data_IF_542066865981
#
_entry.id   IF_542066865981
#
_cell.length_a   1.000
_cell.length_b   1.000
_cell.length_c   1.000
_cell.angle_alpha   90.00
_cell.angle_beta   90.00
_cell.angle_gamma   90.00
#
_symmetry.space_group_name_H-M   'P 1'
#
loop_
_entity.id
_entity.type
_entity.pdbx_description
1 polymer ?
#
# COMPACT_ATOMS: atom_id res chain seq x y z
N UNK A 1 1.06 17.37 21.91
CA UNK A 1 1.99 17.08 22.58
C UNK A 1 3.16 17.00 22.05
N UNK A 2 3.16 16.79 20.31
CA UNK A 2 4.09 15.78 19.07
C UNK A 2 4.88 16.94 19.18
N UNK A 3 4.09 18.46 18.95
CA UNK A 3 5.23 19.65 18.21
C UNK A 3 6.01 20.05 18.88
N UNK A 4 6.31 20.15 20.71
CA UNK A 4 6.99 20.37 21.17
C UNK A 4 8.98 19.65 21.69
N UNK A 5 8.66 18.79 20.85
CA UNK A 5 10.34 17.76 20.52
C UNK A 5 11.05 19.13 19.49
N UNK A 6 10.54 19.43 18.69
CA UNK A 6 11.37 19.95 17.55
C UNK A 6 11.68 21.05 17.50
N UNK A 7 12.16 22.05 18.94
CA UNK A 7 12.62 22.58 19.28
C UNK A 7 14.03 22.99 19.61
N UNK A 8 14.76 23.15 18.95
CA UNK A 8 16.25 22.92 20.08
C UNK A 8 17.34 22.17 19.22
N UNK A 9 18.52 22.27 18.72
CA UNK A 9 19.37 21.88 18.44
C UNK A 9 19.97 20.67 19.35
N UNK A 10 20.59 20.91 20.50
CA UNK A 10 20.53 19.56 21.36
C UNK A 10 19.78 18.34 21.65
N UNK A 11 17.86 19.02 21.88
CA UNK A 11 17.18 18.11 21.18
C UNK A 11 17.02 16.87 20.53
N UNK A 12 17.56 17.28 19.41
CA UNK A 12 17.47 16.95 17.89
C UNK A 12 18.71 15.39 17.57
N UNK A 13 19.57 16.10 18.70
CA UNK A 13 20.52 14.85 19.02
C UNK A 13 20.56 13.87 19.91
N UNK A 14 19.78 14.57 20.94
CA UNK A 14 19.37 13.33 21.85
C UNK A 14 17.81 12.66 21.40
N UNK A 15 17.33 12.78 20.67
CA UNK A 15 15.80 12.56 20.05
C UNK A 15 16.23 11.43 18.69
N UNK A 16 17.53 11.92 18.04
CA UNK A 16 17.60 10.60 17.25
C UNK A 16 18.32 9.54 17.98
N UNK A 17 19.30 9.55 19.29
CA UNK A 17 19.32 8.33 19.45
C UNK A 17 18.42 7.91 20.19
N UNK A 18 17.33 8.10 20.92
CA UNK A 18 16.38 7.69 20.90
C UNK A 18 15.44 7.08 20.53
N UNK A 19 15.72 7.49 19.11
CA UNK A 19 14.86 7.37 17.98
C UNK A 19 15.30 5.65 17.37
N UNK A 20 16.67 5.84 17.70
CA UNK A 20 17.70 5.06 16.97
C UNK A 20 17.13 3.56 17.87
N UNK A 21 17.41 3.32 19.11
CA UNK A 21 17.06 2.79 20.24
C UNK A 21 15.77 1.94 19.67
N UNK A 22 14.58 3.07 19.64
CA UNK A 22 13.19 2.35 19.41
C UNK A 22 13.80 1.62 17.95
N UNK A 23 14.29 1.60 17.02
CA UNK A 23 14.23 1.14 15.25
C UNK A 23 14.24 2.17 15.02
N UNK A 24 14.06 3.12 14.99
CA UNK A 24 13.31 4.25 14.34
C UNK A 24 14.86 5.13 13.41
N UNK A 25 14.63 5.99 12.54
CA UNK A 25 15.24 7.48 12.17
C UNK A 25 14.85 8.37 11.92
N UNK A 26 15.27 9.61 12.42
CA UNK A 26 14.78 10.92 12.48
C UNK A 26 15.52 11.28 10.86
N UNK A 27 16.41 10.67 10.12
CA UNK A 27 16.67 11.24 8.73
C UNK A 27 16.35 12.49 8.93
N UNK A 28 15.85 13.12 8.07
CA UNK A 28 15.68 14.99 7.72
C UNK A 28 14.55 15.49 8.51
N UNK A 29 13.90 14.85 9.38
CA UNK A 29 13.10 15.22 10.40
C UNK A 29 11.52 15.56 9.79
N UNK A 30 11.44 14.32 8.74
CA UNK A 30 10.16 14.35 8.15
C UNK A 30 9.24 13.45 9.06
N UNK A 31 7.82 13.95 9.33
CA UNK A 31 7.06 13.16 9.68
C UNK A 31 5.62 12.95 8.97
N UNK A 32 5.58 11.45 8.97
CA UNK A 32 3.83 11.29 8.24
C UNK A 32 2.91 10.32 9.02
N UNK A 33 2.31 10.77 9.44
CA UNK A 33 0.93 10.35 10.16
C UNK A 33 -0.27 9.98 9.25
N UNK A 34 -0.68 8.48 9.33
CA UNK A 34 -0.95 7.43 8.49
C UNK A 34 -2.29 7.00 9.53
N UNK A 35 -3.51 6.76 8.78
CA UNK A 35 -4.45 6.21 9.80
C UNK A 35 -4.66 4.30 8.84
N UNK A 36 -5.83 4.15 9.27
CA UNK A 36 -6.32 2.61 9.35
C UNK A 36 -6.58 2.88 7.41
N UNK A 37 -6.81 3.36 6.81
CA UNK A 37 -7.03 3.96 5.11
C UNK A 37 -6.26 3.86 5.07
N UNK A 38 -4.97 3.93 4.85
CA UNK A 38 -3.78 3.69 4.34
C UNK A 38 -2.72 1.99 4.53
N UNK A 39 -2.57 1.85 3.03
CA UNK A 39 -2.07 0.26 2.89
C UNK A 39 -0.54 0.50 3.22
N UNK A 40 -0.22 -0.46 4.46
CA UNK A 40 1.02 -0.44 4.56
C UNK A 40 2.16 -0.69 3.57
N UNK A 41 1.56 -1.93 2.96
CA UNK A 41 2.31 -2.53 1.49
C UNK A 41 2.33 -1.36 0.43
N UNK A 42 1.38 -0.92 0.17
CA UNK A 42 1.68 -0.21 -1.05
C UNK A 42 2.70 1.71 -0.63
N UNK A 43 2.46 1.73 1.00
CA UNK A 43 3.67 2.54 1.06
C UNK A 43 4.84 2.64 0.86
N UNK A 44 5.15 1.14 1.43
CA UNK A 44 6.22 0.48 1.49
C UNK A 44 6.83 0.56 -0.43
N UNK A 45 6.21 -0.12 -0.95
CA UNK A 45 6.29 0.25 -2.55
C UNK A 45 6.68 1.34 -2.93
N UNK A 46 5.94 2.71 -2.12
CA UNK A 46 6.08 3.82 -2.75
C UNK A 46 7.00 4.57 -2.45
N UNK A 47 8.12 4.33 -1.01
CA UNK A 47 9.39 4.68 -0.74
C UNK A 47 10.24 3.99 -1.67
N UNK A 48 10.02 2.57 -2.18
CA UNK A 48 11.15 1.68 -3.12
C UNK A 48 10.96 2.33 -4.24
N UNK A 49 10.21 2.99 -4.91
CA UNK A 49 10.31 3.54 -6.27
C UNK A 49 10.71 4.99 -6.47
N UNK A 50 10.53 5.90 -4.98
CA UNK A 50 10.95 6.58 -4.80
C UNK A 50 12.91 6.59 -4.75
N UNK A 51 13.46 4.76 -3.82
CA UNK A 51 14.49 4.76 -3.82
C UNK A 51 15.37 4.65 -4.55
N UNK A 52 14.44 3.44 -6.18
CA UNK A 52 14.50 3.72 -7.13
C UNK A 52 14.89 4.35 -8.19
N UNK A 53 14.05 5.53 -8.26
CA UNK A 53 14.65 6.25 -8.98
C UNK A 53 15.68 7.58 -8.53
N UNK A 54 16.06 7.43 -7.38
CA UNK A 54 17.01 7.69 -7.05
C UNK A 54 18.50 7.36 -6.90
N UNK A 55 18.39 5.76 -6.95
CA UNK A 55 19.86 4.78 -7.22
C UNK A 55 20.84 5.57 -8.40
N UNK A 56 21.82 5.70 -7.59
CA UNK A 56 22.91 5.97 -8.72
C UNK A 56 23.37 4.85 -9.91
N UNK A 57 23.23 3.66 -9.43
CA UNK A 57 23.23 2.72 -10.95
C UNK A 57 24.80 2.17 -10.13
N UNK A 58 25.65 2.85 -9.57
CA UNK A 58 26.69 2.13 -9.23
C UNK A 58 26.94 0.60 -8.48
N UNK A 59 26.44 0.63 -7.42
CA UNK A 59 26.41 -1.20 -6.88
C UNK A 59 25.54 -1.85 -7.31
N UNK A 60 25.71 -3.37 -7.15
CA UNK A 60 24.88 -3.93 -7.74
C UNK A 60 23.80 -4.24 -6.83
N UNK A 61 23.98 -4.53 -5.37
CA UNK A 61 22.96 -4.42 -4.34
C UNK A 61 21.92 -3.96 -4.58
N UNK A 62 22.28 -2.07 -4.24
CA UNK A 62 21.28 -0.99 -4.39
C UNK A 62 20.64 -1.25 -6.09
N UNK A 63 21.01 -1.03 -7.01
CA UNK A 63 21.02 -1.35 -8.36
C UNK A 63 19.39 -1.90 -8.81
N UNK A 64 20.17 -3.49 -8.58
CA UNK A 64 19.41 -4.44 -8.64
C UNK A 64 18.32 -4.71 -7.36
N UNK A 65 18.61 -4.74 -6.44
CA UNK A 65 18.15 -5.26 -4.71
C UNK A 65 17.02 -3.96 -4.83
N UNK A 66 17.22 -3.13 -4.96
CA UNK A 66 16.00 -2.26 -4.58
C UNK A 66 14.96 -2.83 -5.85
N UNK A 67 15.15 -2.76 -7.31
CA UNK A 67 14.37 -3.11 -8.56
C UNK A 67 13.16 -4.26 -8.20
N UNK A 68 14.09 -5.10 -7.67
CA UNK A 68 13.72 -6.46 -6.87
C UNK A 68 12.56 -6.41 -5.90
N UNK A 69 13.17 -5.76 -4.87
CA UNK A 69 12.17 -5.61 -4.08
C UNK A 69 10.98 -4.74 -4.26
N UNK A 70 11.51 -3.62 -5.23
CA UNK A 70 10.02 -2.82 -5.98
C UNK A 70 8.98 -3.62 -6.74
N UNK A 71 9.63 -4.73 -7.18
CA UNK A 71 8.84 -5.94 -8.24
C UNK A 71 7.91 -7.04 -7.09
N UNK A 72 8.80 -7.69 -6.25
CA UNK A 72 7.63 -7.93 -5.37
C UNK A 72 6.39 -7.24 -4.82
N UNK A 73 6.90 -6.09 -3.99
CA UNK A 73 5.96 -5.60 -3.84
C UNK A 73 4.56 -5.46 -4.68
N UNK A 74 5.29 -4.71 -5.69
CA UNK A 74 4.23 -4.75 -7.29
C UNK A 74 3.56 -5.85 -7.08
N UNK A 75 3.83 -6.93 -7.39
CA UNK A 75 2.89 -8.16 -7.23
C UNK A 75 2.11 -8.86 -6.29
N UNK A 76 2.40 -8.29 -5.45
CA UNK A 76 1.76 -8.28 -3.79
C UNK A 76 0.37 -7.51 -3.71
N UNK A 77 0.99 -5.96 -4.36
CA UNK A 77 -0.13 -5.36 -4.35
C UNK A 77 -1.03 -5.69 -5.66
N UNK A 78 -0.97 -5.79 -6.53
CA UNK A 78 -1.58 -7.13 -7.40
C UNK A 78 -1.86 -8.47 -7.09
N UNK A 79 -2.56 -8.82 -5.68
CA UNK A 79 -2.88 -9.83 -5.44
C UNK A 79 -1.84 -11.47 -6.20
N UNK A 80 -1.21 -11.23 -6.81
CA UNK A 80 -0.07 -11.99 -7.27
C UNK A 80 1.15 -12.84 -6.11
N UNK A 81 1.31 -12.11 -5.37
CA UNK A 81 2.53 -12.80 -4.73
C UNK A 81 2.16 -13.96 -3.66
N UNK A 82 3.06 -14.64 -3.26
CA UNK A 82 3.18 -15.80 -2.79
C UNK A 82 3.78 -15.41 -1.40
N UNK A 83 3.76 -16.30 -0.54
CA UNK A 83 4.36 -16.41 0.92
C UNK A 83 5.55 -16.48 0.78
N UNK A 84 6.05 -17.21 0.07
CA UNK A 84 7.67 -17.36 -0.53
C UNK A 84 7.81 -15.83 -1.17
N UNK A 85 7.19 -15.13 -1.57
CA UNK A 85 7.82 -13.88 -1.70
C UNK A 85 7.52 -12.37 -1.00
N UNK A 86 7.01 -12.89 0.49
CA UNK A 86 7.40 -12.61 1.55
C UNK A 86 8.39 -12.86 2.41
N UNK A 87 9.09 -14.00 2.52
CA UNK A 87 10.29 -14.42 2.75
C UNK A 87 11.69 -13.78 2.04
N UNK A 88 11.44 -14.10 0.44
CA UNK A 88 12.25 -13.18 -0.11
C UNK A 88 12.75 -12.28 -0.08
N UNK A 89 11.69 -11.28 -0.03
CA UNK A 89 11.75 -9.56 0.32
C UNK A 89 12.47 -9.65 1.35
N UNK A 90 12.18 -10.18 2.80
CA UNK A 90 12.90 -9.79 3.70
C UNK A 90 14.15 -10.45 3.71
N UNK A 91 14.83 -11.57 3.60
CA UNK A 91 15.74 -11.52 2.84
C UNK A 91 16.87 -10.89 2.58
N UNK A 92 16.09 -10.40 0.84
CA UNK A 92 16.36 -9.22 0.08
C UNK A 92 16.76 -7.94 0.61
N UNK A 93 16.20 -7.70 2.02
CA UNK A 93 16.02 -6.25 2.48
C UNK A 93 17.29 -6.57 3.08
N UNK A 94 17.67 -7.13 3.98
CA UNK A 94 18.84 -7.97 4.56
C UNK A 94 20.14 -7.77 4.16
N UNK A 95 19.96 -8.51 2.76
CA UNK A 95 21.20 -8.51 1.51
C UNK A 95 21.24 -7.50 1.45
N UNK A 96 20.57 -6.02 1.20
CA UNK A 96 21.13 -5.26 0.67
C UNK A 96 21.34 -3.91 1.49
N UNK A 97 21.14 -4.17 2.86
CA UNK A 97 21.13 -3.23 4.06
C UNK A 97 22.79 -3.22 4.65
N UNK A 98 22.91 -4.68 4.41
CA UNK A 98 24.29 -5.12 4.53
C UNK A 98 25.45 -4.95 3.31
N UNK A 99 25.38 -5.10 2.19
CA UNK A 99 26.22 -4.94 1.07
C UNK A 99 26.20 -3.83 0.31
N UNK A 100 24.98 -3.15 0.36
CA UNK A 100 25.19 -1.68 -0.05
C UNK A 100 25.80 -0.41 0.09
N UNK A 101 27.02 -0.09 -0.80
CA UNK A 101 27.48 0.73 -0.29
C UNK A 101 28.28 2.31 0.25
N UNK A 102 26.58 2.50 0.12
CA UNK A 102 26.09 4.02 0.51
C UNK A 102 24.92 4.27 0.99
N UNK A 103 24.72 5.10 2.28
CA UNK A 103 23.33 5.22 2.71
C UNK A 103 22.35 5.09 2.23
N UNK A 104 22.36 5.50 1.07
CA UNK A 104 20.65 5.43 0.24
C UNK A 104 20.34 3.46 0.24
N UNK A 105 21.47 2.84 -0.83
CA UNK A 105 21.10 1.54 -0.30
C UNK A 105 20.74 0.60 0.90
N UNK A 106 21.78 1.36 2.14
CA UNK A 106 21.58 0.41 3.51
C UNK A 106 20.11 1.10 4.02
N UNK A 107 19.86 1.98 3.88
CA UNK A 107 18.97 2.66 4.71
C UNK A 107 17.10 2.11 3.71
N UNK A 108 17.25 1.94 2.11
CA UNK A 108 16.33 2.45 1.16
C UNK A 108 14.98 0.64 1.78
N UNK A 109 15.87 -0.19 2.21
CA UNK A 109 14.89 -1.54 3.10
C UNK A 109 14.38 -1.29 3.92
N UNK A 110 14.52 -0.44 5.12
CA UNK A 110 14.16 0.04 6.41
C UNK A 110 12.29 0.25 6.27
N UNK A 111 12.21 0.83 5.54
CA UNK A 111 10.38 1.05 4.96
C UNK A 111 9.54 -0.47 5.37
N UNK A 112 10.35 -1.40 4.19
CA UNK A 112 9.80 -2.74 4.52
C UNK A 112 10.00 -3.23 5.34
N UNK A 113 11.68 -3.06 6.04
CA UNK A 113 11.81 -4.44 7.52
C UNK A 113 11.10 -3.61 8.64
N UNK A 114 10.62 -2.54 8.55
CA UNK A 114 9.63 -1.93 9.41
C UNK A 114 8.19 -2.24 9.36
N UNK A 115 7.43 -2.17 8.28
CA UNK A 115 6.77 -2.98 7.62
C UNK A 115 6.05 -4.08 8.17
N UNK A 116 6.78 -4.84 7.12
CA UNK A 116 7.56 -6.34 7.70
C UNK A 116 6.96 -6.64 9.13
N UNK A 117 7.48 -5.66 10.26
CA UNK A 117 7.89 -5.93 11.58
C UNK A 117 6.42 -5.92 12.25
N UNK A 118 5.83 -4.85 11.71
CA UNK A 118 4.78 -4.23 12.50
C UNK A 118 3.04 -4.78 11.52
N UNK A 119 3.14 -4.81 10.52
CA UNK A 119 2.33 -4.81 9.89
C UNK A 119 1.85 -5.97 8.96
N UNK A 120 2.90 -7.77 9.30
CA UNK A 120 3.13 -8.89 8.76
C UNK A 120 1.45 -9.03 8.32
N UNK A 121 0.28 -9.00 9.12
CA UNK A 121 -1.01 -9.30 9.12
C UNK A 121 -1.60 -8.96 7.35
N UNK A 122 -0.81 -7.35 6.87
CA UNK A 122 -0.95 -7.03 5.88
C UNK A 122 -0.82 -7.52 4.27
N UNK A 123 0.03 -8.21 5.14
CA UNK A 123 1.07 -8.54 3.78
C UNK A 123 0.78 -9.83 3.76
N UNK A 124 0.29 -10.34 4.74
CA UNK A 124 -0.61 -12.07 4.74
C UNK A 124 -2.12 -12.04 4.32
N UNK A 125 -2.24 -11.32 4.20
CA UNK A 125 -4.30 -10.71 3.96
C UNK A 125 -3.71 -10.50 2.49
N UNK A 126 -2.69 -9.62 1.92
CA UNK A 126 -2.79 -9.50 0.24
C UNK A 126 -2.35 -10.53 -0.39
N UNK A 127 -1.53 -11.55 0.38
CA UNK A 127 -1.28 -12.68 -1.06
C UNK A 127 -1.90 -14.06 -0.39
N UNK A 128 -2.48 -13.80 0.81
CA UNK A 128 -3.17 -15.45 1.37
C UNK A 128 -4.88 -14.76 0.55
N UNK A 129 -5.54 -13.53 1.36
CA UNK A 129 -6.77 -13.77 1.14
C UNK A 129 -7.64 -12.61 -0.27
N UNK A 130 -6.09 -12.22 -0.64
CA UNK A 130 -6.26 -11.05 -2.14
C UNK A 130 -7.15 -10.05 -1.94
N UNK A 131 -7.07 -9.64 -0.71
CA UNK A 131 -7.42 -8.11 0.22
C UNK A 131 -6.75 -7.52 0.54
N UNK A 132 -7.17 -6.25 0.64
CA UNK A 132 -6.11 -5.37 1.03
C UNK A 132 -7.17 -4.37 2.13
N UNK A 133 -6.78 -4.83 3.14
CA UNK A 133 -7.49 -4.25 4.49
C UNK A 133 -7.98 -2.70 4.39
N UNK A 134 -6.94 -1.93 4.03
CA UNK A 134 -7.21 -0.42 3.66
C UNK A 134 -8.03 0.33 2.92
N UNK A 135 -8.38 -1.03 1.29
CA UNK A 135 -9.09 -0.87 0.10
C UNK A 135 -8.24 0.42 -0.29
N UNK A 136 -7.04 0.11 -0.36
CA UNK A 136 -6.33 1.18 -1.42
C UNK A 136 -5.95 0.49 -2.97
N UNK A 137 -5.27 -0.90 -2.31
CA UNK A 137 -4.22 -1.52 -3.76
C UNK A 137 -5.63 -1.31 -4.71
N UNK A 138 -6.17 -0.97 -5.89
CA UNK A 138 -7.16 -1.69 -6.84
C UNK A 138 -7.26 -2.48 -7.83
N UNK A 139 -6.23 -3.27 -7.42
CA UNK A 139 -6.11 -4.49 -8.28
C UNK A 139 -6.74 -5.94 -7.42
N UNK A 140 -6.89 -4.93 -6.18
CA UNK A 140 -7.10 -6.43 -5.11
C UNK A 140 -8.70 -5.82 -4.63
N UNK A 141 -9.44 -4.77 -5.01
CA UNK A 141 -10.51 -4.09 -4.52
C UNK A 141 -11.70 -4.82 -4.92
N UNK A 142 -12.72 -4.71 -5.05
CA UNK A 142 -14.04 -5.17 -5.47
C UNK A 142 -15.25 -4.87 -4.92
N UNK A 143 -15.94 -4.24 -5.75
CA UNK A 143 -17.34 -3.90 -5.54
C UNK A 143 -18.40 -4.65 -5.53
N UNK A 144 -19.32 -4.35 -4.17
CA UNK A 144 -20.70 -4.79 -4.11
C UNK A 144 -21.59 -4.71 -4.00
N UNK A 145 -22.98 -4.50 -4.74
CA UNK A 145 -24.21 -3.95 -4.32
C UNK A 145 -25.08 -4.73 -3.40
N UNK A 146 -24.98 -3.86 -2.61
CA UNK A 146 -26.05 -4.50 -1.20
C UNK A 146 -27.78 -4.37 -1.73
N UNK A 147 -28.28 -5.77 -2.32
CA UNK A 147 -29.19 -5.86 -2.59
C UNK A 147 -30.29 -5.02 -1.72
N UNK A 148 -30.50 -4.95 -0.09
CA UNK A 148 -31.33 -4.59 0.79
C UNK A 148 -31.22 -2.78 0.67
N UNK A 149 -30.33 -1.98 0.03
CA UNK A 149 -30.47 -0.79 0.37
C UNK A 149 -30.58 -0.30 -1.24
N UNK A 150 -30.26 -1.12 -2.38
CA UNK A 150 -30.54 -0.64 -3.88
C UNK A 150 -31.81 -1.08 -3.89
N UNK A 151 -32.35 0.57 -4.28
CA UNK A 151 -33.59 1.10 -4.62
C UNK A 151 -33.87 0.00 -6.44
N UNK A 152 -32.75 0.02 -7.02
CA UNK A 152 -32.85 -0.05 -8.71
C UNK A 152 -33.14 0.97 -9.32
N UNK A 153 -32.57 2.50 -8.96
CA UNK A 153 -32.56 3.55 -9.71
C UNK A 153 -31.87 3.95 -11.28
N UNK A 154 -30.89 2.56 -11.47
CA UNK A 154 -30.22 2.72 -12.67
C UNK A 154 -28.91 3.73 -12.50
N UNK A 155 -28.73 4.60 -11.95
CA UNK A 155 -27.62 5.35 -11.98
C UNK A 155 -26.36 5.21 -11.79
N UNK A 156 -26.16 4.23 -11.08
CA UNK A 156 -24.79 3.37 -11.18
C UNK A 156 -24.85 2.81 -12.46
N UNK A 157 -25.45 2.38 -13.08
CA UNK A 157 -25.77 1.26 -14.35
C UNK A 157 -25.02 2.28 -15.33
N UNK A 158 -25.98 3.51 -15.42
CA UNK A 158 -25.91 4.87 -16.67
C UNK A 158 -24.40 5.40 -16.58
N UNK A 159 -23.55 5.15 -15.31
CA UNK A 159 -22.63 6.10 -14.94
C UNK A 159 -21.13 5.02 -15.21
N UNK A 160 -22.09 3.83 -15.27
CA UNK A 160 -20.33 2.64 -15.43
C UNK A 160 -19.74 2.81 -16.74
N UNK A 161 -18.48 3.52 -17.15
CA UNK A 161 -17.78 3.74 -18.01
C UNK A 161 -17.54 2.51 -19.02
N UNK A 162 -17.98 1.46 -18.39
CA UNK A 162 -17.44 -0.12 -19.11
C UNK A 162 -18.64 -0.98 -19.02
N UNK A 163 -19.98 -0.57 -18.56
CA UNK A 163 -21.08 -1.08 -18.26
C UNK A 163 -21.12 -2.37 -18.02
N UNK A 164 -20.20 -2.17 -16.88
CA UNK A 164 -20.04 -3.43 -15.62
C UNK A 164 -20.95 -3.99 -14.88
N UNK A 165 -22.60 -2.96 -14.60
CA UNK A 165 -23.27 -3.20 -13.91
C UNK A 165 -24.41 -3.29 -14.87
N UNK A 166 -25.16 -4.66 -14.69
CA UNK A 166 -26.68 -4.88 -15.20
C UNK A 166 -27.40 -5.14 -14.25
N UNK A 167 -28.88 -4.70 -14.49
CA UNK A 167 -30.16 -4.76 -13.58
C UNK A 167 -31.18 -4.08 -14.08
N UNK A 168 -32.32 -4.16 -14.02
CA UNK A 168 -33.52 -3.48 -14.35
C UNK A 168 -34.22 -2.37 -13.43
N UNK A 169 -34.91 -1.80 -13.73
CA UNK A 169 -35.65 -0.50 -12.91
C UNK A 169 -36.08 -1.44 -11.94
N UNK A 170 -36.03 -0.50 -10.67
CA UNK A 170 -36.94 -1.05 -9.73
C UNK A 170 -36.08 -2.89 -8.87
N UNK A 171 -35.29 -3.30 -9.20
CA UNK A 171 -34.85 -4.56 -8.91
C UNK A 171 -33.56 -4.01 -8.53
N UNK A 172 -32.50 -4.64 -7.39
CA UNK A 172 -31.28 -4.72 -7.33
C UNK A 172 -30.41 -5.09 -8.87
N UNK A 173 -29.38 -3.96 -8.86
CA UNK A 173 -28.05 -4.39 -9.67
C UNK A 173 -27.11 -5.28 -9.16
N UNK A 174 -26.18 -6.15 -10.12
CA UNK A 174 -25.41 -6.78 -9.76
C UNK A 174 -24.18 -6.28 -10.69
N UNK A 175 -23.06 -5.93 -9.96
CA UNK A 175 -21.47 -5.89 -10.92
C UNK A 175 -20.66 -7.51 -11.33
N UNK A 176 -20.68 -6.36 -12.11
CA UNK A 176 -20.10 -8.19 -13.24
C UNK A 176 -18.34 -7.89 -12.81
N UNK A 177 -17.38 -8.32 -11.84
CA UNK A 177 -16.30 -8.12 -11.74
C UNK A 177 -15.61 -8.51 -12.51
N UNK A 178 -15.77 -9.54 -13.34
CA UNK A 178 -14.54 -9.74 -14.81
C UNK A 178 -14.71 -7.93 -15.51
N UNK A 179 -15.88 -7.55 -15.75
CA UNK A 179 -15.73 -6.41 -16.59
C UNK A 179 -15.34 -4.59 -15.56
N UNK A 180 -15.19 -5.21 -14.28
CA UNK A 180 -14.93 -3.66 -14.09
C UNK A 180 -13.39 -3.46 -13.61
N UNK A 181 -13.56 -2.42 -14.04
CA UNK A 181 -12.32 -1.66 -13.91
C UNK A 181 -11.74 -0.82 -12.62
N UNK A 182 -12.56 -1.39 -11.39
CA UNK A 182 -12.03 -0.71 -10.29
C UNK A 182 -12.61 0.73 -10.17
N UNK A 183 -12.83 1.64 -10.96
CA UNK A 183 -12.75 3.24 -10.70
C UNK A 183 -13.70 3.79 -9.68
N UNK A 184 -14.73 2.98 -9.02
CA UNK A 184 -15.25 3.86 -8.03
C UNK A 184 -16.41 5.15 -8.49
N UNK A 185 -16.34 5.10 -9.58
CA UNK A 185 -17.62 5.66 -10.16
C UNK A 185 -19.30 5.63 -10.23
N UNK A 186 -19.13 4.32 -9.68
CA UNK A 186 -20.54 3.69 -9.27
C UNK A 186 -21.06 3.79 -7.45
N UNK A 187 -19.93 3.67 -6.75
CA UNK A 187 -19.64 4.03 -5.53
C UNK A 187 -20.39 5.77 -5.29
N UNK A 188 -19.77 6.26 -6.25
CA UNK A 188 -19.83 8.26 -5.80
C UNK A 188 -21.11 8.70 -6.47
N UNK A 189 -22.03 8.08 -7.76
CA UNK A 189 -23.13 8.00 -8.18
C UNK A 189 -24.16 7.69 -7.50
N UNK A 190 -23.92 6.66 -6.28
CA UNK A 190 -24.79 5.86 -5.36
C UNK A 190 -25.59 6.92 -4.03
N UNK A 191 -26.56 7.69 -4.41
CA UNK A 191 -27.38 8.16 -3.37
C UNK A 191 -27.81 7.59 -2.26
N UNK A 192 -27.91 5.96 -2.53
CA UNK A 192 -28.58 4.96 -1.33
C UNK A 192 -27.28 4.64 -0.38
N UNK A 193 -26.08 4.38 -0.86
CA UNK A 193 -25.10 4.10 0.23
C UNK A 193 -24.83 2.56 -0.70
N UNK A 194 -25.86 2.17 -1.42
CA UNK A 194 -26.09 0.52 -1.43
C UNK A 194 -24.70 0.02 -1.86
N UNK A 195 -23.73 0.00 -2.57
CA UNK A 195 -22.41 0.45 -3.12
C UNK A 195 -21.33 0.22 -2.07
N UNK A 196 -20.67 -0.83 -1.57
CA UNK A 196 -19.32 -1.13 -1.05
C UNK A 196 -17.88 -1.62 -1.48
N UNK A 197 -16.67 -1.19 -0.89
CA UNK A 197 -16.00 -1.57 -1.55
C UNK A 197 -15.37 -2.88 -0.62
N UNK A 198 -15.10 -3.88 -1.23
CA UNK A 198 -14.45 -5.09 -0.07
C UNK A 198 -12.70 -5.42 -0.37
#
# INVERSE_FOLDING_TARGET
EIASCLVGSEMCIRDSDNLIGIGSMMGSGGLIVMDEDNCMVDIAKFFLEFTVDESCGKCTPCRIGTKRMYEILDKITKGQGTLEDIDKLEQLCYYIKENALCGLGQTAPNPVLSTLRYFRDEYIAHVKDKKCPAGVCQDLLTYKIIDLKCKGCTACARGCPVGAISGTVKQPHSIDTAKCIKCGACMAKCKFGAIIKE
#
